data_IF_496158971134
#
_entry.id   IF_496158971134
#
_cell.length_a   1.000
_cell.length_b   1.000
_cell.length_c   1.000
_cell.angle_alpha   90.00
_cell.angle_beta   90.00
_cell.angle_gamma   90.00
#
_symmetry.space_group_name_H-M   'P 1'
#
loop_
_entity.id
_entity.type
_entity.pdbx_description
1 polymer ?
#
# COMPACT_ATOMS: atom_id res chain seq x y z
N UNK A 1 8.15 0.29 -14.57
CA UNK A 1 8.59 1.07 -13.43
C UNK A 1 9.95 2.40 -14.01
N UNK A 2 10.93 1.61 -14.71
CA UNK A 2 11.76 2.37 -15.62
C UNK A 2 11.74 3.84 -16.10
N UNK A 3 10.29 3.82 -16.92
CA UNK A 3 9.88 4.98 -17.43
C UNK A 3 10.24 6.55 -16.70
N UNK A 4 9.47 6.03 -15.33
CA UNK A 4 9.19 7.37 -14.21
C UNK A 4 10.28 7.62 -13.82
N UNK A 5 11.31 7.20 -13.89
CA UNK A 5 12.82 7.57 -13.06
C UNK A 5 13.68 7.66 -14.22
N UNK A 6 13.18 7.65 -15.28
CA UNK A 6 14.31 8.57 -16.02
C UNK A 6 13.88 9.75 -16.40
N UNK A 7 12.66 10.41 -16.21
CA UNK A 7 12.92 12.07 -16.29
C UNK A 7 12.71 12.68 -15.12
N UNK A 8 12.91 11.57 -13.60
CA UNK A 8 12.66 12.16 -11.98
C UNK A 8 13.04 11.52 -10.90
N UNK A 9 12.66 11.51 -9.72
CA UNK A 9 12.68 11.18 -8.68
C UNK A 9 11.94 10.50 -8.64
N UNK A 10 11.78 8.74 -8.38
CA UNK A 10 10.53 8.56 -7.08
C UNK A 10 10.69 9.06 -5.90
N UNK A 11 10.00 9.64 -5.21
CA UNK A 11 9.26 10.19 -4.30
C UNK A 11 8.92 8.99 -2.63
N UNK A 12 8.17 8.22 -3.75
CA UNK A 12 7.44 7.52 -2.59
C UNK A 12 5.98 6.87 -3.76
N UNK A 13 5.89 5.58 -2.56
CA UNK A 13 4.57 4.75 -3.81
C UNK A 13 3.46 5.45 -3.10
N UNK A 14 1.89 5.62 -3.76
CA UNK A 14 0.33 5.69 -2.81
C UNK A 14 0.10 3.93 -3.57
N UNK A 15 -0.53 3.30 -2.79
CA UNK A 15 -1.00 2.20 -2.97
C UNK A 15 -2.68 2.04 -2.33
N UNK A 16 -3.53 2.11 -3.50
CA UNK A 16 -4.97 1.54 -3.37
C UNK A 16 -5.68 0.24 -3.79
N UNK A 17 -5.25 -0.44 -3.48
CA UNK A 17 -6.08 -1.87 -3.66
C UNK A 17 -6.62 -2.79 -2.69
N UNK A 18 -7.71 -3.56 -2.72
CA UNK A 18 -7.91 -4.68 -1.87
C UNK A 18 -9.17 -4.65 -2.32
N UNK A 19 -10.18 -4.62 -2.77
CA UNK A 19 -11.59 -4.36 -2.89
C UNK A 19 -12.18 -5.76 -3.38
N UNK A 20 -11.40 -6.42 -4.69
CA UNK A 20 -11.35 -7.80 -4.63
C UNK A 20 -10.72 -8.73 -3.85
N UNK A 21 -9.57 -8.90 -3.20
CA UNK A 21 -8.66 -9.46 -2.55
C UNK A 21 -8.59 -9.25 -0.46
N UNK A 22 -10.20 -8.70 -0.58
CA UNK A 22 -10.23 -8.15 0.74
C UNK A 22 -10.67 -9.55 2.16
N UNK A 23 -10.58 -10.86 1.22
CA UNK A 23 -11.38 -11.91 1.83
C UNK A 23 -9.29 -12.68 2.14
N UNK A 24 -8.89 -12.18 1.31
CA UNK A 24 -7.34 -13.23 1.17
C UNK A 24 -6.68 -12.72 2.75
N UNK A 25 -6.31 -14.03 3.57
CA UNK A 25 -5.81 -13.75 4.89
C UNK A 25 -4.61 -13.63 4.66
N UNK A 26 -3.45 -14.40 3.42
CA UNK A 26 -2.26 -14.22 3.06
C UNK A 26 -2.05 -12.87 2.20
N UNK A 27 -2.98 -11.69 2.02
CA UNK A 27 -2.92 -10.40 1.35
C UNK A 27 -1.62 -9.75 2.02
N UNK A 28 -1.43 -9.59 3.48
CA UNK A 28 0.01 -8.83 3.78
C UNK A 28 1.21 -9.81 3.44
N UNK A 29 1.31 -10.93 3.50
CA UNK A 29 2.68 -11.92 3.05
C UNK A 29 2.54 -12.33 1.69
N UNK A 30 1.90 -11.59 0.74
CA UNK A 30 2.21 -11.25 -0.43
C UNK A 30 2.27 -9.43 -0.78
N UNK A 31 1.75 -9.04 0.01
CA UNK A 31 2.52 -7.45 -0.74
C UNK A 31 3.47 -6.91 0.31
N UNK A 32 3.88 -7.54 1.57
CA UNK A 32 5.32 -7.24 2.02
C UNK A 32 6.71 -7.71 0.85
N UNK A 33 5.86 -9.12 0.44
CA UNK A 33 7.42 -8.85 -0.94
C UNK A 33 7.34 -7.87 -1.97
N UNK A 34 6.03 -8.00 -2.38
CA UNK A 34 5.79 -6.76 -3.56
C UNK A 34 6.55 -5.78 -3.63
N UNK A 35 6.13 -4.82 -2.24
CA UNK A 35 6.94 -3.13 -1.84
C UNK A 35 8.29 -3.66 -1.69
N UNK A 36 9.06 -4.92 -1.02
CA UNK A 36 10.67 -5.20 -1.23
C UNK A 36 10.91 -5.38 -2.42
N UNK A 37 10.44 -5.79 -3.52
CA UNK A 37 10.66 -5.83 -5.01
C UNK A 37 10.97 -4.44 -5.63
N UNK A 38 9.84 -3.77 -5.05
CA UNK A 38 9.44 -2.24 -5.77
C UNK A 38 10.80 -1.70 -5.38
N UNK A 39 10.91 -1.81 -3.61
CA UNK A 39 12.35 -0.82 -3.30
C UNK A 39 13.59 -1.11 -3.90
N UNK A 40 13.63 -2.58 -4.27
CA UNK A 40 15.32 -3.43 -5.14
C UNK A 40 14.96 -2.83 -6.04
N UNK A 41 14.04 -2.68 -7.21
CA UNK A 41 13.87 -2.48 -8.37
C UNK A 41 14.04 -0.70 -8.53
N UNK A 42 13.87 0.01 -7.87
CA UNK A 42 13.82 1.40 -7.92
C UNK A 42 15.19 1.54 -6.82
N UNK A 43 16.11 0.98 -6.66
CA UNK A 43 17.76 0.99 -5.69
C UNK A 43 17.59 1.95 -4.46
N UNK A 44 16.05 1.76 -3.75
CA UNK A 44 15.90 2.76 -2.69
C UNK A 44 15.01 1.88 -1.63
N UNK A 45 15.96 1.19 -0.54
CA UNK A 45 15.36 0.79 0.53
C UNK A 45 14.31 1.07 1.37
N UNK A 46 14.26 2.21 1.38
CA UNK A 46 13.66 3.58 2.23
C UNK A 46 12.42 4.14 2.02
N UNK A 47 12.04 3.59 0.74
CA UNK A 47 11.21 4.22 -0.26
C UNK A 47 9.84 4.20 0.25
N UNK A 48 9.42 5.65 0.47
CA UNK A 48 7.90 5.60 1.02
C UNK A 48 6.88 4.74 0.47
N UNK A 49 6.12 3.84 1.23
CA UNK A 49 5.15 3.19 0.79
C UNK A 49 3.91 3.51 1.48
N UNK A 50 2.92 4.18 0.81
CA UNK A 50 1.64 4.68 1.66
C UNK A 50 0.64 4.16 1.39
N UNK A 51 -0.25 3.36 2.40
CA UNK A 51 -1.65 2.42 1.66
C UNK A 51 -3.04 3.51 2.29
N UNK A 52 -3.49 3.13 1.03
CA UNK A 52 -5.42 3.65 1.56
C UNK A 52 -6.09 2.39 2.20
N UNK A 53 -6.67 2.74 3.05
CA UNK A 53 -8.05 1.75 3.93
C UNK A 53 -8.84 2.08 2.84
N UNK A 54 -9.92 0.87 2.76
CA UNK A 54 -10.84 0.40 1.60
C UNK A 54 -11.88 0.55 2.44
N UNK A 55 -13.18 1.71 1.85
CA UNK A 55 -14.06 1.64 2.56
C UNK A 55 -15.43 1.01 3.35
N UNK A 56 -15.51 0.48 4.23
CA UNK A 56 -16.79 -0.44 5.19
C UNK A 56 -15.65 -1.65 4.65
N UNK A 57 -14.25 -2.19 4.77
CA UNK A 57 -13.75 -3.04 4.99
C UNK A 57 -13.17 -3.39 5.96
N UNK A 58 -13.48 -3.23 7.50
CA UNK A 58 -12.84 -2.91 8.81
C UNK A 58 -11.76 -4.17 9.42
N UNK A 59 -12.46 -5.39 9.54
CA UNK A 59 -11.56 -6.44 9.13
C UNK A 59 -10.17 -6.42 8.02
N UNK A 60 -10.24 -6.01 7.07
CA UNK A 60 -9.00 -6.03 6.08
C UNK A 60 -8.35 -4.39 6.59
N UNK A 61 -8.82 -3.83 6.86
CA UNK A 61 -8.46 -2.53 7.37
C UNK A 61 -7.52 -2.64 8.49
N UNK A 62 -7.91 -3.25 9.40
CA UNK A 62 -7.16 -4.27 10.36
C UNK A 62 -5.89 -4.69 10.12
N UNK A 63 -6.30 -5.69 8.97
CA UNK A 63 -4.62 -6.25 8.81
C UNK A 63 -3.96 -5.26 8.10
N UNK A 64 -4.39 -4.45 7.14
CA UNK A 64 -3.73 -3.51 6.06
C UNK A 64 -2.63 -2.90 7.18
N UNK A 65 -3.16 -2.05 8.48
CA UNK A 65 -3.09 -1.54 9.39
C UNK A 65 -1.30 -1.85 10.10
N UNK A 66 -1.73 -3.75 10.13
CA UNK A 66 -0.66 -3.81 10.69
C UNK A 66 0.76 -4.02 9.77
N UNK A 67 0.36 -3.43 8.73
CA UNK A 67 1.73 -3.43 7.58
C UNK A 67 3.18 -2.24 8.42
N UNK A 68 2.48 -1.41 9.16
CA UNK A 68 3.32 -0.91 9.30
C UNK A 68 4.15 -0.58 10.82
N UNK A 69 4.02 -1.91 11.28
CA UNK A 69 4.90 -2.77 12.51
C UNK A 69 5.36 -3.51 11.57
N UNK A 70 5.27 -4.29 11.01
CA UNK A 70 5.58 -5.44 9.65
C UNK A 70 7.19 -4.88 8.79
N UNK A 71 6.68 -3.42 8.53
CA UNK A 71 8.13 -3.18 7.27
C UNK A 71 8.10 -1.43 7.61
N UNK A 72 9.67 -1.23 7.68
CA UNK A 72 9.29 0.19 8.47
C UNK A 72 9.07 0.86 6.57
N UNK A 73 9.52 2.60 6.99
CA UNK A 73 9.03 3.32 5.68
C UNK A 73 7.39 2.90 4.68
N UNK A 74 6.79 2.80 6.01
CA UNK A 74 5.26 1.88 5.47
C UNK A 74 4.12 3.23 6.52
N UNK A 75 3.26 3.78 5.37
CA UNK A 75 2.23 3.77 6.18
C UNK A 75 0.61 3.57 5.75
N UNK A 76 -0.16 3.81 6.72
CA UNK A 76 -1.46 3.80 6.16
C UNK A 76 -2.73 4.67 6.71
N UNK A 77 -3.29 5.11 5.48
CA UNK A 77 -4.74 6.57 5.60
C UNK A 77 -5.77 5.85 5.93
N UNK A 78 -6.62 6.67 6.42
CA UNK A 78 -7.46 6.23 6.92
C UNK A 78 -8.62 6.78 5.74
N UNK A 79 -9.88 5.34 5.33
CA UNK A 79 -10.58 5.82 4.87
C UNK A 79 -11.73 6.14 5.35
N UNK A 80 -12.06 6.86 6.65
CA UNK A 80 -12.85 7.14 7.51
C UNK A 80 -13.53 8.61 7.33
N UNK A 81 -14.96 8.75 6.59
CA UNK A 81 -15.36 9.70 6.64
C UNK A 81 -15.21 10.21 5.27
N UNK A 82 -15.20 8.92 4.44
CA UNK A 82 -15.16 8.88 3.19
C UNK A 82 -16.18 8.40 2.46
N UNK A 83 -17.34 9.69 1.37
CA UNK A 83 -18.55 8.61 1.09
C UNK A 83 -17.98 7.68 -0.74
N UNK A 84 -18.26 6.99 -0.53
CA UNK A 84 -18.71 6.58 -1.81
C UNK A 84 -19.83 7.02 -2.65
N UNK A 85 -19.29 8.30 -3.57
CA UNK A 85 -20.32 8.81 -4.25
C UNK A 85 -20.77 7.94 -5.21
N UNK A 86 -21.47 6.84 -5.59
CA UNK A 86 -22.26 6.15 -5.74
C UNK A 86 -23.75 7.14 -5.83
N UNK A 87 -23.78 7.92 -7.09
CA UNK A 87 -25.01 8.10 -7.71
C UNK A 87 -25.51 7.16 -8.37
#
# INVERSE_FOLDING_TARGET
MKLGSKYGRIKGILWHQGEQDNKDEKYLEKLIPFIQNLRKDLKNPKLPFIAGEINKKTEFNKRLNALTKKLGYTAVVSSKGLTATDM
#
